data_IF_029157129116
#
_entry.id   IF_029157129116
#
_cell.length_a   1.000
_cell.length_b   1.000
_cell.length_c   1.000
_cell.angle_alpha   90.00
_cell.angle_beta   90.00
_cell.angle_gamma   90.00
#
_symmetry.space_group_name_H-M   'P 1'
#
loop_
_entity.id
_entity.type
_entity.pdbx_description
1 polymer ?
#
# COMPACT_ATOMS: atom_id res chain seq x y z
N UNK A 1 6.39 24.72 16.45
CA UNK A 1 6.57 23.11 15.97
C UNK A 1 5.48 22.19 16.16
N UNK A 2 5.46 21.13 15.80
CA UNK A 2 4.10 20.36 16.00
C UNK A 2 4.40 19.34 17.27
N UNK A 3 3.29 19.04 18.56
CA UNK A 3 3.65 18.96 19.62
C UNK A 3 4.07 17.39 19.29
N UNK A 4 5.06 16.86 20.03
CA UNK A 4 5.52 15.61 19.85
C UNK A 4 4.72 14.66 21.32
N UNK A 5 4.01 13.62 21.22
CA UNK A 5 3.27 13.08 22.05
C UNK A 5 3.88 11.31 21.87
N UNK A 6 3.84 10.07 22.99
CA UNK A 6 4.58 8.95 23.04
C UNK A 6 3.16 8.14 23.60
N UNK A 7 2.69 7.65 22.56
CA UNK A 7 1.70 6.39 22.69
C UNK A 7 2.18 5.07 22.51
N UNK A 8 1.06 4.13 22.97
CA UNK A 8 1.35 2.53 22.74
C UNK A 8 1.09 1.62 21.73
N UNK A 9 2.05 1.01 21.09
CA UNK A 9 1.81 -0.07 20.54
C UNK A 9 0.88 -1.14 20.91
N UNK A 10 -0.26 -1.56 20.70
CA UNK A 10 -0.89 -2.67 20.64
C UNK A 10 -1.48 -3.61 19.92
N UNK A 11 -1.74 -4.98 20.08
CA UNK A 11 -2.24 -5.66 18.75
C UNK A 11 -1.18 -6.18 17.43
N UNK A 12 0.03 -6.12 17.86
CA UNK A 12 0.94 -6.36 16.77
C UNK A 12 0.52 -7.67 16.12
N UNK A 13 0.27 -7.99 15.03
CA UNK A 13 0.37 -9.00 14.32
C UNK A 13 1.22 -9.30 13.17
N UNK A 14 2.05 -9.99 13.28
CA UNK A 14 2.80 -10.22 12.01
C UNK A 14 1.85 -11.16 10.82
N UNK A 15 1.87 -10.51 10.02
CA UNK A 15 1.09 -11.60 8.30
C UNK A 15 2.37 -12.40 7.71
N UNK A 16 4.03 -11.94 7.76
CA UNK A 16 5.30 -12.66 7.35
C UNK A 16 6.07 -12.10 8.00
N UNK A 17 7.26 -12.14 7.76
CA UNK A 17 8.23 -12.17 8.16
C UNK A 17 8.63 -10.42 8.15
N UNK A 18 8.20 -10.18 6.90
CA UNK A 18 8.65 -8.55 6.64
C UNK A 18 6.95 -7.67 6.90
N UNK A 19 5.97 -8.58 6.97
CA UNK A 19 4.89 -7.63 6.86
C UNK A 19 3.87 -7.58 8.57
N UNK A 20 3.36 -6.57 9.15
CA UNK A 20 2.40 -6.92 10.16
C UNK A 20 1.65 -5.43 10.11
N UNK A 21 0.70 -5.58 11.02
CA UNK A 21 -0.38 -4.41 11.03
C UNK A 21 -0.18 -4.46 12.87
N UNK A 22 -0.48 -3.28 13.35
CA UNK A 22 -0.50 -2.75 14.44
C UNK A 22 -1.50 -1.80 14.79
N UNK A 23 -1.84 -1.55 16.23
CA UNK A 23 -2.93 -0.62 16.53
C UNK A 23 -2.26 0.76 17.36
N UNK A 24 -1.86 1.66 17.66
CA UNK A 24 -0.87 2.84 18.21
C UNK A 24 -2.22 3.25 19.13
N UNK A 25 -2.20 3.17 20.56
CA UNK A 25 -3.10 3.97 21.53
C UNK A 25 -2.23 4.81 21.62
N UNK A 26 -2.90 6.68 21.96
CA UNK A 26 -3.10 7.79 21.90
C UNK A 26 -2.34 7.38 23.49
N UNK A 27 -1.29 9.08 23.60
CA UNK A 27 -1.05 9.46 24.83
C UNK A 27 -1.90 9.19 25.75
N UNK A 28 -1.72 8.75 26.80
CA UNK A 28 -2.59 8.80 28.34
C UNK A 28 -3.23 10.18 28.37
N UNK A 29 -4.56 9.90 28.50
CA UNK A 29 -6.01 11.45 28.59
C UNK A 29 -5.62 12.54 27.19
N UNK A 30 -5.06 11.85 25.89
CA UNK A 30 -5.16 12.21 25.09
C UNK A 30 -6.24 11.89 23.88
N UNK A 31 -6.52 12.16 22.83
CA UNK A 31 -6.98 11.92 21.79
C UNK A 31 -6.45 11.84 20.12
N UNK A 32 -6.27 11.07 19.71
CA UNK A 32 -5.45 11.60 17.87
C UNK A 32 -6.76 12.69 17.45
N UNK A 33 -5.90 13.49 16.60
CA UNK A 33 -6.72 14.80 15.79
C UNK A 33 -8.16 13.85 15.30
N UNK A 34 -8.91 14.51 14.82
CA UNK A 34 -9.89 14.04 13.12
C UNK A 34 -8.53 14.05 12.08
N UNK A 35 -9.17 13.35 11.14
CA UNK A 35 -8.65 13.34 10.03
C UNK A 35 -9.70 12.64 8.80
N UNK A 36 -9.46 12.63 7.47
CA UNK A 36 -9.72 12.19 6.49
C UNK A 36 -9.18 10.80 6.11
N UNK A 37 -9.97 10.06 5.46
CA UNK A 37 -9.43 8.51 4.72
C UNK A 37 -8.42 9.18 3.85
N UNK A 38 -7.12 8.17 3.93
CA UNK A 38 -5.81 8.74 2.97
C UNK A 38 -5.06 9.30 4.17
N UNK A 39 -4.89 9.43 4.82
CA UNK A 39 -3.84 10.74 5.36
C UNK A 39 -3.13 9.78 6.18
N UNK A 40 -2.28 10.54 6.49
CA UNK A 40 -0.86 10.05 7.44
C UNK A 40 -0.52 10.84 8.87
N UNK A 41 0.23 10.10 9.52
CA UNK A 41 0.82 9.97 10.72
C UNK A 41 1.75 10.08 10.84
N UNK A 42 3.03 11.41 11.00
CA UNK A 42 4.49 11.15 11.05
C UNK A 42 5.10 10.04 12.82
N UNK A 43 5.57 9.05 12.31
CA UNK A 43 5.85 7.76 13.31
C UNK A 43 7.61 8.41 13.57
N UNK A 44 7.69 7.98 15.18
CA UNK A 44 9.08 8.47 15.59
C UNK A 44 9.74 7.44 16.31
N UNK A 45 10.72 6.51 16.12
CA UNK A 45 11.76 5.97 17.06
C UNK A 45 12.89 6.60 17.62
N UNK A 46 13.50 6.60 18.83
CA UNK A 46 14.42 7.00 19.41
C UNK A 46 15.87 6.39 19.30
N UNK A 47 15.86 4.98 18.69
CA UNK A 47 16.70 3.89 18.97
C UNK A 47 17.09 2.89 17.37
N UNK A 48 16.54 3.65 16.09
CA UNK A 48 16.81 3.74 14.80
C UNK A 48 18.71 3.61 15.28
N UNK A 49 18.64 2.64 14.42
CA UNK A 49 20.32 2.29 13.59
C UNK A 49 20.55 3.47 12.41
N UNK A 50 21.45 4.51 12.63
CA UNK A 50 21.47 5.99 11.96
C UNK A 50 22.04 5.54 10.71
N UNK A 51 21.92 6.16 9.61
CA UNK A 51 23.09 6.12 8.18
C UNK A 51 23.38 7.87 7.81
N UNK A 52 24.31 7.15 7.35
CA UNK A 52 25.16 9.03 6.34
C UNK A 52 24.88 8.46 5.14
N UNK A 53 24.67 9.63 4.52
CA UNK A 53 24.93 9.73 3.07
C UNK A 53 26.74 9.53 2.24
N UNK A 54 26.87 9.03 1.77
CA UNK A 54 28.12 8.69 0.90
C UNK A 54 27.89 8.64 -0.29
N UNK A 55 29.32 9.12 -1.50
CA UNK A 55 28.68 9.32 -2.95
C UNK A 55 29.47 7.45 -3.17
N UNK A 56 28.72 6.96 -3.83
CA UNK A 56 28.95 5.52 -4.42
C UNK A 56 30.24 5.57 -5.53
N UNK A 57 30.89 4.74 -5.63
CA UNK A 57 31.82 4.62 -6.74
C UNK A 57 31.20 4.75 -8.48
N UNK A 58 29.80 4.87 -8.12
CA UNK A 58 29.22 5.22 -9.31
C UNK A 58 28.50 6.41 -9.78
N UNK A 59 29.46 7.17 -8.41
CA UNK A 59 29.05 9.19 -8.16
C UNK A 59 27.55 8.81 -8.09
N UNK A 60 26.67 8.18 -7.85
CA UNK A 60 24.95 8.32 -6.69
C UNK A 60 25.32 8.07 -5.79
N UNK A 61 24.49 9.10 -4.57
CA UNK A 61 23.95 8.98 -3.35
C UNK A 61 23.86 7.47 -2.77
N UNK A 62 24.61 7.17 -2.04
CA UNK A 62 24.37 6.10 -1.39
C UNK A 62 24.05 5.88 0.48
N UNK A 63 23.43 5.05 1.07
CA UNK A 63 23.39 5.80 2.97
C UNK A 63 24.21 4.02 3.07
N UNK A 64 24.91 4.62 3.96
CA UNK A 64 25.34 3.57 4.48
C UNK A 64 25.11 3.45 6.29
N UNK A 65 25.76 2.68 6.91
CA UNK A 65 25.79 2.97 8.65
C UNK A 65 26.59 3.80 9.24
N UNK A 66 26.57 4.36 9.90
CA UNK A 66 26.70 5.59 10.47
C UNK A 66 27.14 4.83 11.46
N UNK A 67 28.87 5.11 11.75
CA UNK A 67 29.33 3.81 13.30
C UNK A 67 30.05 4.73 13.90
N UNK A 68 29.83 4.68 14.92
CA UNK A 68 31.04 5.46 16.04
C UNK A 68 32.54 5.31 16.30
N UNK A 69 33.19 5.37 16.78
CA UNK A 69 34.71 5.54 17.03
C UNK A 69 35.04 4.09 17.16
N UNK A 70 34.52 2.98 17.68
CA UNK A 70 34.43 1.76 17.96
C UNK A 70 33.97 0.50 16.91
N UNK A 71 33.42 1.45 15.72
CA UNK A 71 32.52 0.81 14.60
C UNK A 71 31.54 0.04 15.04
N UNK A 72 30.82 0.11 16.36
CA UNK A 72 29.28 0.25 16.17
C UNK A 72 28.48 1.26 15.69
N UNK A 73 27.12 0.82 15.39
CA UNK A 73 25.80 1.66 14.30
C UNK A 73 25.57 2.63 15.46
N UNK A 74 25.96 3.89 15.43
CA UNK A 74 25.37 4.80 16.01
C UNK A 74 23.55 4.66 15.94
N UNK A 75 22.77 5.20 17.04
CA UNK A 75 21.65 5.04 17.49
C UNK A 75 21.16 5.91 17.43
N UNK A 76 19.56 6.60 17.28
CA UNK A 76 19.13 7.74 17.47
C UNK A 76 18.01 8.19 16.94
N UNK A 77 16.97 9.07 16.97
CA UNK A 77 15.72 9.49 16.17
C UNK A 77 15.72 9.44 14.63
N UNK A 78 14.36 8.69 14.91
CA UNK A 78 14.01 8.83 13.02
C UNK A 78 12.60 9.03 12.83
N UNK A 79 12.19 9.92 11.89
CA UNK A 79 10.97 10.05 11.70
C UNK A 79 10.41 9.83 9.87
N UNK A 80 9.42 8.65 10.19
CA UNK A 80 8.23 8.52 8.74
C UNK A 80 7.17 8.99 8.88
N UNK A 81 6.54 9.21 8.06
CA UNK A 81 5.11 9.52 7.38
C UNK A 81 4.45 7.77 7.49
N UNK A 82 3.30 7.40 7.85
CA UNK A 82 2.91 6.55 7.81
C UNK A 82 0.85 6.86 7.32
N UNK A 83 0.47 6.13 6.35
CA UNK A 83 -0.74 5.94 6.16
C UNK A 83 -1.45 5.45 7.06
N UNK A 84 -2.41 6.11 7.66
CA UNK A 84 -3.41 5.34 8.33
C UNK A 84 -4.24 4.53 7.99
N UNK A 85 -4.10 3.43 8.49
CA UNK A 85 -5.46 2.17 7.92
C UNK A 85 -6.58 1.96 8.45
N UNK A 86 -6.67 2.52 9.64
CA UNK A 86 -8.21 2.67 10.22
C UNK A 86 -9.05 3.93 9.75
N UNK A 87 -10.18 3.50 9.62
CA UNK A 87 -11.32 3.86 9.18
C UNK A 87 -11.35 5.53 10.50
N UNK A 88 -11.49 6.93 9.97
CA UNK A 88 -11.63 8.07 11.08
C UNK A 88 -13.00 7.49 12.16
N UNK A 89 -13.94 7.12 11.51
CA UNK A 89 -14.95 6.69 12.88
C UNK A 89 -14.42 5.40 14.06
N UNK A 90 -13.55 4.83 13.16
CA UNK A 90 -13.61 3.42 13.91
C UNK A 90 -12.37 3.99 15.05
N UNK A 91 -11.66 5.16 14.38
CA UNK A 91 -10.61 5.94 15.69
C UNK A 91 -11.81 6.45 16.24
N UNK A 92 -12.57 7.53 15.80
CA UNK A 92 -13.63 7.88 17.00
C UNK A 92 -14.02 7.04 18.02
N UNK A 93 -14.62 5.45 17.78
CA UNK A 93 -14.93 4.56 18.36
C UNK A 93 -14.16 4.31 19.29
N UNK A 94 -12.97 3.57 19.19
CA UNK A 94 -12.23 2.43 19.64
C UNK A 94 -10.86 3.80 20.84
N UNK A 95 -10.47 4.63 19.77
CA UNK A 95 -9.58 5.51 20.50
C UNK A 95 -8.04 5.21 19.83
N UNK A 96 -7.85 4.06 18.82
CA UNK A 96 -6.58 3.95 18.51
C UNK A 96 -6.84 4.28 16.64
N UNK A 97 -5.24 4.50 16.27
CA UNK A 97 -4.89 4.68 14.99
C UNK A 97 -4.25 3.44 14.88
N UNK A 98 -4.67 2.25 13.20
CA UNK A 98 -3.85 1.15 12.95
C UNK A 98 -3.08 1.55 11.73
N UNK A 99 -2.39 0.68 11.52
CA UNK A 99 -1.06 0.75 10.78
C UNK A 99 -0.90 -0.76 10.38
N UNK A 100 -0.44 -0.08 9.01
CA UNK A 100 0.31 -1.38 7.94
C UNK A 100 1.35 -1.37 7.50
N UNK A 101 2.57 -2.13 7.82
CA UNK A 101 4.05 -1.86 7.78
C UNK A 101 4.89 -3.13 7.18
N UNK A 102 5.69 -2.48 6.82
CA UNK A 102 6.42 -3.37 5.96
C UNK A 102 8.46 -3.28 6.97
N UNK A 103 8.99 -4.26 6.50
CA UNK A 103 10.12 -4.46 6.96
C UNK A 103 10.92 -4.10 5.81
N UNK A 104 11.00 -2.80 5.40
CA UNK A 104 11.80 -2.61 4.24
C UNK A 104 13.34 -3.03 4.25
N UNK A 105 14.05 -3.40 3.12
CA UNK A 105 14.89 -3.91 2.78
C UNK A 105 15.91 -3.02 1.49
N UNK A 106 16.67 -2.55 1.84
CA UNK A 106 17.52 -2.18 0.34
C UNK A 106 17.75 -2.71 -0.44
N UNK A 107 18.17 -2.58 -1.36
CA UNK A 107 19.28 -3.27 -2.89
C UNK A 107 20.48 -4.41 -1.96
N UNK A 108 21.04 -3.70 -1.16
CA UNK A 108 21.94 -4.09 -0.40
C UNK A 108 21.71 -5.39 0.67
N UNK A 109 20.21 -4.90 1.28
CA UNK A 109 20.03 -6.07 2.27
C UNK A 109 19.38 -5.48 3.38
N UNK A 110 20.15 -3.91 3.84
CA UNK A 110 20.36 -3.46 4.39
C UNK A 110 18.52 -2.87 5.28
N UNK A 111 18.46 -3.41 6.29
CA UNK A 111 17.28 -2.91 6.85
C UNK A 111 16.17 -1.61 7.16
N UNK A 112 15.57 -1.33 6.15
CA UNK A 112 15.05 0.20 6.68
C UNK A 112 15.29 0.91 8.06
N UNK A 113 15.62 2.24 8.34
CA UNK A 113 15.88 2.07 9.50
C UNK A 113 14.56 2.26 11.11
N UNK A 114 13.32 2.95 10.75
CA UNK A 114 12.65 3.16 11.40
C UNK A 114 11.62 1.39 11.17
N UNK A 115 11.32 1.03 10.37
CA UNK A 115 10.70 -0.29 10.45
C UNK A 115 11.35 -1.30 10.88
N UNK A 116 12.74 -1.39 10.52
CA UNK A 116 13.56 -2.13 11.44
C UNK A 116 13.62 -2.22 13.15
N UNK A 117 13.16 -0.87 13.51
CA UNK A 117 12.63 -0.54 15.31
C UNK A 117 11.82 -1.14 15.19
N UNK A 118 10.64 -1.03 15.01
CA UNK A 118 9.70 -0.87 15.04
C UNK A 118 9.61 -3.17 15.14
N UNK A 119 9.62 -3.34 13.98
CA UNK A 119 9.81 -5.29 13.81
C UNK A 119 10.93 -5.54 15.22
N UNK A 120 11.45 -5.25 15.95
CA UNK A 120 12.15 -5.80 17.22
C UNK A 120 11.13 -4.98 18.40
N UNK A 121 9.91 -4.94 18.25
CA UNK A 121 9.18 -4.42 19.39
C UNK A 121 7.99 -5.95 19.55
N UNK A 122 8.99 -7.19 19.51
CA UNK A 122 8.36 -8.28 19.95
C UNK A 122 8.45 -8.33 21.24
N UNK A 123 8.83 -7.31 22.27
CA UNK A 123 8.95 -7.41 23.65
C UNK A 123 8.12 -6.43 24.14
N UNK A 124 7.02 -6.64 25.22
CA UNK A 124 6.12 -6.14 25.60
C UNK A 124 6.59 -4.35 26.25
N UNK A 125 8.19 -5.02 26.68
CA UNK A 125 8.74 -3.67 27.31
C UNK A 125 8.64 -2.57 26.16
N UNK A 126 8.96 -2.67 24.67
CA UNK A 126 9.54 -1.85 23.75
C UNK A 126 7.92 -1.29 23.34
N UNK A 127 6.87 -1.48 23.44
CA UNK A 127 5.86 -1.09 23.18
C UNK A 127 5.30 0.61 22.78
N UNK A 128 6.62 1.63 23.35
CA UNK A 128 6.22 2.74 23.31
C UNK A 128 6.69 3.27 21.79
N UNK A 129 5.68 4.42 21.35
CA UNK A 129 5.86 4.76 19.91
C UNK A 129 5.56 6.15 20.04
N UNK A 130 6.74 7.01 19.82
CA UNK A 130 6.05 8.96 19.59
C UNK A 130 5.75 8.69 18.18
N UNK A 131 4.92 10.02 18.50
CA UNK A 131 4.29 10.39 17.15
C UNK A 131 4.26 11.62 17.29
N UNK A 132 4.09 12.60 15.78
CA UNK A 132 4.02 14.13 15.80
C UNK A 132 2.21 13.99 15.81
N UNK A 133 1.96 15.22 16.73
CA UNK A 133 0.08 15.11 17.13
C UNK A 133 -0.20 16.15 15.84
N UNK A 134 -0.20 15.62 14.44
CA UNK A 134 -0.96 16.07 13.48
C UNK A 134 -0.76 15.46 12.34
N UNK A 135 -2.44 14.51 11.88
CA UNK A 135 -2.44 14.30 10.77
C UNK A 135 -2.91 15.01 9.86
N UNK A 136 -1.95 14.51 8.50
CA UNK A 136 -1.97 15.81 7.36
C UNK A 136 -1.97 14.85 6.21
N UNK A 137 -1.90 15.13 4.92
CA UNK A 137 -1.55 14.73 3.93
C UNK A 137 -3.15 14.53 2.77
N UNK A 138 -2.75 14.45 1.45
CA UNK A 138 -3.96 15.27 0.24
C UNK A 138 -4.40 14.04 -0.10
N UNK A 139 -4.03 12.85 -0.31
CA UNK A 139 -4.51 11.71 -0.64
C UNK A 139 -5.86 11.06 -0.06
N UNK A 140 -6.82 11.91 -0.10
CA UNK A 140 -8.04 11.78 0.10
C UNK A 140 -8.98 11.68 -1.57
N UNK A 141 -10.26 10.93 -0.96
CA UNK A 141 -11.33 11.34 -1.90
C UNK A 141 -11.55 12.44 -2.65
N UNK A 142 -11.98 13.34 -1.50
CA UNK A 142 -12.41 14.72 -1.80
C UNK A 142 -11.63 15.35 -2.58
N UNK A 143 -10.19 15.18 -2.52
CA UNK A 143 -8.97 15.88 -3.28
C UNK A 143 -8.51 15.17 -4.87
N UNK A 144 -8.83 14.42 -4.20
CA UNK A 144 -7.79 12.79 -5.68
C UNK A 144 -9.00 12.50 -6.73
N UNK A 145 -10.33 12.28 -5.89
CA UNK A 145 -11.49 11.41 -6.76
C UNK A 145 -12.95 12.83 -7.00
N UNK A 146 -12.81 13.47 -6.87
CA UNK A 146 -14.06 14.83 -6.84
C UNK A 146 -14.44 14.80 -8.27
N UNK A 147 -15.49 14.38 -7.92
CA UNK A 147 -16.54 14.65 -9.44
C UNK A 147 -16.18 13.43 -10.38
N UNK A 148 -15.30 12.34 -10.55
CA UNK A 148 -15.03 10.97 -10.85
C UNK A 148 -16.61 10.04 -9.88
N UNK A 149 -17.71 9.07 -10.96
CA UNK A 149 -18.21 8.12 -10.43
C UNK A 149 -17.65 6.77 -10.20
N UNK A 150 -16.42 6.60 -11.13
CA UNK A 150 -15.86 5.27 -10.99
C UNK A 150 -14.64 5.46 -9.93
N UNK A 151 -13.86 5.06 -9.18
CA UNK A 151 -12.70 5.00 -8.51
C UNK A 151 -12.16 3.70 -8.31
N UNK A 152 -11.19 3.79 -9.25
CA UNK A 152 -9.96 2.30 -9.08
C UNK A 152 -8.98 2.57 -8.06
N UNK A 153 -9.01 1.97 -7.23
CA UNK A 153 -7.93 1.66 -6.37
C UNK A 153 -6.11 0.68 -6.92
N UNK A 154 -5.27 1.06 -6.82
CA UNK A 154 -4.45 -0.11 -6.97
C UNK A 154 -3.47 0.22 -5.73
N UNK A 155 -3.75 -1.06 -4.97
CA UNK A 155 -2.75 -1.02 -3.55
C UNK A 155 -1.66 -2.01 -3.66
N UNK A 156 -0.21 -2.05 -3.50
CA UNK A 156 0.40 -3.06 -3.56
C UNK A 156 0.89 -2.89 -2.14
N UNK A 157 1.21 -4.32 -1.64
CA UNK A 157 1.72 -4.41 0.08
C UNK A 157 0.87 -3.49 0.37
N UNK A 158 1.86 -2.42 1.38
CA UNK A 158 1.38 -1.60 2.89
C UNK A 158 0.53 -0.27 2.01
N UNK A 159 1.09 0.00 0.76
CA UNK A 159 0.12 0.51 -0.36
C UNK A 159 -1.72 0.58 -0.11
N UNK A 160 -2.02 -0.28 0.97
CA UNK A 160 -3.20 -0.50 0.57
C UNK A 160 -3.92 0.10 1.99
N UNK A 161 -2.67 0.70 2.85
CA UNK A 161 -3.92 1.38 4.36
C UNK A 161 -4.36 2.59 3.73
N UNK A 162 -4.13 3.65 3.08
CA UNK A 162 -4.96 4.93 2.60
C UNK A 162 -6.11 4.01 2.37
N UNK A 163 -6.51 3.14 1.13
CA UNK A 163 -7.68 2.75 0.58
C UNK A 163 -8.49 1.74 1.63
N UNK A 164 -8.08 0.92 2.20
CA UNK A 164 -8.15 0.48 3.60
C UNK A 164 -9.56 1.42 4.45
N UNK A 165 -8.73 2.29 4.83
CA UNK A 165 -9.25 3.32 5.55
C UNK A 165 -10.61 4.09 4.36
N UNK A 166 -10.12 4.21 3.63
CA UNK A 166 -11.43 4.70 2.69
C UNK A 166 -12.34 3.83 2.43
N UNK A 167 -12.19 2.56 2.46
CA UNK A 167 -13.91 1.96 1.93
C UNK A 167 -14.17 1.44 3.15
N UNK A 168 -13.59 1.35 4.01
CA UNK A 168 -14.50 1.11 5.58
C UNK A 168 -14.76 2.10 5.96
N UNK A 169 -14.62 3.30 5.89
CA UNK A 169 -15.28 4.72 6.18
C UNK A 169 -16.81 4.89 5.28
N UNK A 170 -16.41 4.79 4.06
CA UNK A 170 -17.66 4.60 3.19
C UNK A 170 -18.65 3.76 3.38
N UNK A 171 -18.06 2.69 3.69
CA UNK A 171 -19.09 1.31 4.10
C UNK A 171 -19.85 1.56 5.46
N UNK A 172 -19.49 2.57 6.36
CA UNK A 172 -19.88 3.11 7.47
C UNK A 172 -20.62 3.34 7.78
N UNK A 173 -20.33 4.84 6.19
CA UNK A 173 -21.20 6.03 6.33
C UNK A 173 -22.66 5.15 5.28
N UNK A 174 -22.71 4.47 4.20
CA UNK A 174 -23.77 3.72 3.93
C UNK A 174 -24.43 2.69 4.78
N UNK A 175 -23.88 2.45 5.77
CA UNK A 175 -24.34 1.83 6.78
C UNK A 175 -25.23 2.88 7.45
N UNK A 176 -25.15 4.11 7.79
CA UNK A 176 -25.64 5.16 8.40
C UNK A 176 -26.80 5.62 7.59
N UNK A 177 -27.09 5.33 6.10
CA UNK A 177 -27.68 5.67 5.26
C UNK A 177 -27.42 7.10 4.48
N UNK A 178 -25.72 7.29 4.09
CA UNK A 178 -25.62 8.09 3.74
C UNK A 178 -25.81 7.38 2.12
N UNK A 179 -26.11 7.85 0.94
CA UNK A 179 -26.23 7.61 -0.58
C UNK A 179 -24.93 7.85 -1.13
N UNK A 180 -24.61 6.96 -2.07
CA UNK A 180 -23.42 7.12 -2.46
C UNK A 180 -24.02 6.78 -4.09
N UNK A 181 -24.97 7.68 -4.66
CA UNK A 181 -25.74 8.00 -5.70
C UNK A 181 -24.69 7.82 -7.21
N UNK A 182 -24.89 6.70 -7.87
CA UNK A 182 -24.18 5.86 -8.82
C UNK A 182 -22.31 6.39 -8.85
N UNK A 183 -22.03 6.02 -7.50
CA UNK A 183 -20.56 5.98 -7.43
C UNK A 183 -19.82 4.60 -7.04
N UNK A 184 -19.09 4.33 -8.29
CA UNK A 184 -18.18 3.07 -8.20
C UNK A 184 -17.20 2.67 -7.66
N UNK A 185 -16.76 1.86 -6.68
CA UNK A 185 -15.36 1.34 -6.59
C UNK A 185 -14.93 -0.08 -6.81
N UNK A 186 -13.60 0.02 -7.04
CA UNK A 186 -12.76 -1.08 -7.58
C UNK A 186 -11.56 -0.86 -6.63
N UNK A 187 -10.95 -1.92 -5.82
CA UNK A 187 -10.06 -2.65 -5.44
C UNK A 187 -9.29 -3.55 -6.04
N UNK A 188 -8.48 -2.96 -6.23
CA UNK A 188 -7.08 -3.96 -6.96
C UNK A 188 -6.14 -4.12 -5.79
N UNK A 189 -6.20 -5.08 -4.86
CA UNK A 189 -5.24 -5.12 -3.98
C UNK A 189 -4.25 -6.61 -4.12
N UNK A 190 -2.96 -6.32 -4.46
CA UNK A 190 -1.98 -7.40 -4.41
C UNK A 190 -0.53 -7.31 -3.51
N UNK A 191 -0.42 -8.67 -2.94
CA UNK A 191 0.47 -8.99 -2.45
C UNK A 191 1.20 -10.55 -2.85
N UNK A 192 2.47 -10.76 -2.08
CA UNK A 192 2.65 -12.16 -2.80
C UNK A 192 2.11 -12.97 -2.53
N UNK A 193 1.78 -13.24 -1.09
CA UNK A 193 1.34 -14.40 -0.59
C UNK A 193 -0.14 -14.26 -0.31
N UNK A 194 -1.19 -15.47 0.16
CA UNK A 194 -2.86 -14.82 1.00
C UNK A 194 -2.34 -15.03 2.21
N UNK A 195 -1.01 -14.91 2.82
CA UNK A 195 -1.04 -14.45 4.22
C UNK A 195 -0.65 -13.08 4.26
N UNK A 196 -0.06 -12.86 3.66
CA UNK A 196 0.39 -10.92 3.07
C UNK A 196 -1.22 -10.10 2.58
N UNK A 197 -1.96 -10.86 2.20
CA UNK A 197 -3.28 -9.61 2.12
C UNK A 197 -3.71 -9.56 3.37
N UNK A 198 -3.48 -8.71 3.78
CA UNK A 198 -4.20 -7.88 5.36
C UNK A 198 -5.48 -7.32 4.75
N UNK A 199 -6.13 -7.37 5.64
CA UNK A 199 -7.98 -6.88 5.55
C UNK A 199 -8.71 -7.99 4.59
N UNK A 200 -8.11 -8.83 3.98
CA UNK A 200 -8.77 -9.90 2.61
C UNK A 200 -10.27 -9.89 2.79
N UNK A 201 -10.42 -10.22 4.52
CA UNK A 201 -11.76 -10.87 5.10
C UNK A 201 -12.75 -9.66 5.24
N UNK A 202 -12.29 -8.69 5.61
CA UNK A 202 -13.31 -7.48 6.03
C UNK A 202 -13.39 -6.61 4.45
N UNK A 203 -12.51 -6.89 3.32
CA UNK A 203 -12.69 -6.24 2.19
C UNK A 203 -14.14 -7.40 1.55
N UNK A 204 -13.70 -8.46 1.40
CA UNK A 204 -14.66 -9.20 1.02
C UNK A 204 -15.96 -8.96 1.93
N UNK A 205 -16.03 -9.09 3.30
CA UNK A 205 -17.34 -8.67 3.80
C UNK A 205 -17.85 -7.14 3.82
N UNK A 206 -17.31 -5.99 3.29
CA UNK A 206 -17.79 -5.38 2.86
C UNK A 206 -18.44 -5.07 1.46
N UNK A 207 -17.67 -5.94 0.29
CA UNK A 207 -18.19 -6.06 -0.99
C UNK A 207 -19.77 -7.06 -0.38
N UNK A 208 -19.92 -8.41 -0.21
CA UNK A 208 -20.92 -9.12 -0.14
C UNK A 208 -22.07 -7.88 0.71
N UNK A 209 -21.70 -7.41 1.84
CA UNK A 209 -22.70 -6.28 1.97
C UNK A 209 -23.68 -5.87 1.45
N UNK A 210 -23.43 -5.71 0.14
CA UNK A 210 -24.10 -4.49 -1.28
C UNK A 210 -24.66 -3.21 -0.80
N UNK A 211 -23.82 -2.80 0.67
CA UNK A 211 -24.20 -1.03 0.45
C UNK A 211 -23.56 -0.12 -0.48
N UNK A 212 -22.37 -1.02 -1.16
CA UNK A 212 -21.53 0.34 -1.74
C UNK A 212 -21.51 -0.54 -3.23
N UNK A 213 -21.64 -0.03 -4.28
CA UNK A 213 -21.08 -0.37 -5.52
C UNK A 213 -19.46 -0.81 -5.75
N UNK A 214 -19.15 -1.93 -4.82
CA UNK A 214 -17.65 -2.30 -4.74
C UNK A 214 -17.43 -3.48 -4.90
N UNK A 215 -16.27 -3.50 -5.64
CA UNK A 215 -15.90 -4.77 -6.27
C UNK A 215 -13.94 -4.86 -5.89
N UNK A 216 -13.96 -6.05 -5.24
CA UNK A 216 -12.49 -6.37 -4.20
C UNK A 216 -11.37 -7.16 -5.02
N UNK A 217 -10.51 -7.14 -6.05
CA UNK A 217 -9.76 -7.73 -6.62
C UNK A 217 -8.67 -8.13 -6.02
N UNK A 218 -8.64 -9.10 -5.14
CA UNK A 218 -7.51 -9.99 -4.50
C UNK A 218 -6.30 -10.70 -5.55
N UNK A 219 -5.80 -10.13 -5.14
CA UNK A 219 -3.87 -11.07 -5.92
C UNK A 219 -2.95 -11.25 -5.05
N UNK A 220 -2.30 -12.41 -5.72
CA UNK A 220 -1.21 -12.96 -4.92
C UNK A 220 -0.11 -13.12 -6.11
N UNK A 221 1.24 -12.60 -6.05
CA UNK A 221 2.31 -12.33 -6.72
C UNK A 221 3.23 -13.63 -7.21
N UNK A 222 3.09 -14.31 -6.03
CA UNK A 222 3.55 -15.74 -5.67
C UNK A 222 2.67 -16.81 -5.02
N UNK A 223 1.84 -17.75 -6.02
CA UNK A 223 0.80 -18.51 -5.95
C UNK A 223 1.08 -19.55 -4.98
N UNK A 224 0.85 -19.75 -3.85
CA UNK A 224 1.00 -21.46 -3.38
C UNK A 224 -0.20 -22.16 -3.87
N UNK A 225 0.08 -23.76 -4.02
CA UNK A 225 -1.12 -24.70 -4.01
C UNK A 225 -2.62 -23.88 -3.05
N UNK A 226 -2.07 -23.81 -2.42
CA UNK A 226 -3.72 -23.48 -1.59
C UNK A 226 -4.12 -21.79 -2.40
N UNK A 227 -3.28 -21.25 -3.22
CA UNK A 227 -4.39 -20.03 -3.74
C UNK A 227 -4.13 -20.29 -5.06
N UNK A 228 -4.04 -21.53 -5.77
CA UNK A 228 -4.14 -21.90 -6.96
C UNK A 228 -5.18 -22.93 -7.08
N UNK A 229 -5.95 -22.56 -5.73
CA UNK A 229 -7.43 -23.73 -5.70
C UNK A 229 -8.53 -23.02 -5.31
N UNK A 230 -8.15 -21.49 -4.35
CA UNK A 230 -9.15 -20.59 -3.87
C UNK A 230 -9.61 -19.93 -5.24
N UNK A 231 -11.12 -19.84 -5.27
CA UNK A 231 -11.82 -19.75 -6.11
C UNK A 231 -12.19 -17.67 -5.89
N UNK A 232 -11.60 -17.30 -4.82
CA UNK A 232 -11.93 -15.61 -4.39
C UNK A 232 -10.16 -15.14 -4.61
N UNK A 233 -9.42 -15.97 -5.04
CA UNK A 233 -8.02 -14.93 -5.31
C UNK A 233 -7.40 -15.23 -6.90
N UNK A 234 -6.89 -14.02 -7.14
CA UNK A 234 -6.51 -13.91 -8.81
C UNK A 234 -5.04 -14.30 -8.41
N UNK A 235 -4.30 -14.19 -9.81
CA UNK A 235 -3.19 -14.45 -9.43
C UNK A 235 -3.08 -13.03 -10.40
N UNK A 236 -0.73 -12.61 -10.47
CA UNK A 236 -0.24 -11.78 -10.73
C UNK A 236 -0.03 -10.43 -10.10
N UNK A 237 0.55 -9.93 -10.34
CA UNK A 237 0.99 -7.88 -10.00
C UNK A 237 -0.04 -7.38 -10.29
N UNK A 238 -0.40 -6.21 -9.60
CA UNK A 238 -1.61 -5.57 -9.55
C UNK A 238 -1.46 -4.48 -11.11
N UNK A 239 -0.18 -4.14 -11.48
CA UNK A 239 -0.12 -3.35 -13.31
C UNK A 239 -0.28 -4.49 -14.26
N UNK A 240 -0.08 -5.79 -14.13
CA UNK A 240 -0.29 -6.73 -15.03
C UNK A 240 -1.46 -7.34 -15.27
N UNK A 241 -2.19 -7.02 -14.36
CA UNK A 241 -4.08 -7.53 -13.95
C UNK A 241 -4.63 -6.05 -14.57
N UNK A 242 -3.95 -4.98 -13.92
CA UNK A 242 -5.03 -3.66 -14.40
C UNK A 242 -4.16 -3.70 -16.12
N UNK A 243 -2.75 -4.06 -16.82
CA UNK A 243 -2.77 -4.50 -18.41
C UNK A 243 -3.83 -5.36 -18.74
N UNK A 244 -4.29 -6.37 -18.10
CA UNK A 244 -5.00 -8.04 -18.65
C UNK A 244 -5.88 -7.08 -18.71
N UNK A 245 -6.74 -6.19 -18.17
CA UNK A 245 -8.56 -5.66 -18.14
C UNK A 245 -8.57 -4.67 -19.13
N UNK A 246 -7.22 -4.44 -19.53
CA UNK A 246 -7.09 -3.02 -20.42
C UNK A 246 -7.03 -3.57 -21.32
N UNK A 247 -6.72 -4.80 -21.77
CA UNK A 247 -5.61 -5.64 -23.37
C UNK A 247 -4.49 -5.20 -23.74
N UNK A 248 -4.02 -4.84 -22.50
CA UNK A 248 -2.32 -4.51 -22.68
C UNK A 248 -1.34 -5.69 -22.28
N UNK A 249 -0.23 -5.66 -23.12
CA UNK A 249 0.67 -7.04 -22.69
C UNK A 249 1.04 -6.77 -21.50
N UNK A 250 1.33 -8.26 -20.50
CA UNK A 250 2.13 -7.84 -19.62
C UNK A 250 3.68 -6.76 -19.55
N UNK A 251 3.95 -5.67 -18.14
CA UNK A 251 4.52 -4.86 -18.95
C UNK A 251 6.11 -5.49 -18.95
N UNK A 252 6.88 -6.99 -18.70
CA UNK A 252 7.69 -7.62 -18.86
C UNK A 252 7.84 -8.01 -20.56
N UNK A 253 6.81 -8.04 -21.32
CA UNK A 253 6.51 -8.44 -22.32
C UNK A 253 6.86 -7.09 -22.92
N UNK A 254 6.50 -6.07 -23.08
CA UNK A 254 6.51 -4.36 -23.28
C UNK A 254 7.97 -3.77 -23.42
N UNK A 255 8.41 -4.41 -21.94
CA UNK A 255 10.05 -4.33 -21.56
C UNK A 255 11.07 -4.80 -22.42
N UNK A 256 10.40 -6.37 -22.94
CA UNK A 256 11.24 -6.87 -23.47
C UNK A 256 10.89 -6.62 -25.30
N UNK A 257 10.01 -6.37 -25.70
CA UNK A 257 10.03 -6.02 -27.26
C UNK A 257 10.13 -4.62 -27.13
N UNK A 258 10.37 -3.34 -26.48
CA UNK A 258 10.92 -2.64 -26.68
C UNK A 258 13.08 -2.29 -26.56
N UNK A 259 13.20 -3.68 -26.02
CA UNK A 259 14.34 -3.71 -25.81
C UNK A 259 14.83 -4.27 -27.47
N UNK A 260 14.17 -5.18 -27.48
CA UNK A 260 14.14 -5.81 -28.86
C UNK A 260 14.71 -4.80 -30.08
N UNK A 261 13.45 -3.75 -30.29
CA UNK A 261 13.61 -3.19 -31.57
C UNK A 261 14.83 -1.97 -31.11
N UNK A 262 15.36 -1.78 -29.94
CA UNK A 262 16.54 -1.03 -29.73
C UNK A 262 17.73 -1.80 -29.94
N UNK A 263 17.98 -3.20 -30.42
CA UNK A 263 18.84 -3.80 -30.38
C UNK A 263 20.04 -4.13 -28.89
N UNK A 264 19.22 -3.73 -27.72
CA UNK A 264 20.19 -4.34 -26.66
C UNK A 264 20.08 -5.55 -26.08
N UNK A 265 20.97 -5.86 -25.19
CA UNK A 265 21.35 -6.97 -24.53
C UNK A 265 19.57 -7.48 -23.81
N UNK A 266 18.64 -8.44 -23.91
CA UNK A 266 17.42 -9.27 -24.14
C UNK A 266 17.76 -10.12 -22.62
N UNK A 267 18.93 -10.51 -22.33
CA UNK A 267 18.92 -11.87 -21.44
C UNK A 267 18.27 -12.02 -20.19
N UNK A 268 18.44 -10.69 -19.23
CA UNK A 268 17.52 -10.24 -17.96
C UNK A 268 16.36 -10.28 -18.23
N UNK A 269 15.40 -9.10 -19.44
CA UNK A 269 14.46 -8.93 -19.40
C UNK A 269 13.71 -10.43 -19.61
N UNK A 270 14.22 -11.06 -20.29
CA UNK A 270 13.39 -12.77 -21.07
C UNK A 270 13.47 -13.14 -19.85
N UNK A 271 14.51 -13.55 -18.72
CA UNK A 271 14.18 -14.39 -17.71
C UNK A 271 13.00 -13.62 -16.66
N UNK A 272 13.06 -12.24 -16.58
CA UNK A 272 12.02 -11.65 -15.61
C UNK A 272 10.60 -12.34 -16.36
N UNK A 273 10.42 -12.62 -18.10
CA UNK A 273 9.22 -12.38 -18.22
C UNK A 273 8.73 -14.12 -17.79
N UNK A 274 10.16 -14.88 -17.72
CA UNK A 274 9.61 -16.23 -17.60
C UNK A 274 9.25 -16.71 -16.16
N UNK A 275 9.93 -15.54 -15.17
CA UNK A 275 9.38 -15.79 -14.27
C UNK A 275 8.05 -14.93 -13.69
N UNK A 276 7.34 -14.29 -14.45
CA UNK A 276 6.75 -13.51 -14.50
C UNK A 276 4.75 -14.65 -14.14
N UNK A 277 4.30 -14.01 -13.29
CA UNK A 277 3.33 -14.57 -12.76
C UNK A 277 1.94 -14.11 -14.10
N UNK A 278 1.59 -14.92 -14.81
CA UNK A 278 0.29 -14.51 -16.01
C UNK A 278 -0.89 -14.25 -14.94
N UNK A 279 -1.24 -13.02 -15.27
CA UNK A 279 -2.32 -12.56 -14.44
C UNK A 279 -3.79 -13.44 -14.76
N UNK A 280 -3.97 -13.38 -13.87
CA UNK A 280 -5.78 -14.68 -13.62
C UNK A 280 -6.47 -13.43 -12.62
N UNK A 281 -7.89 -13.32 -13.11
CA UNK A 281 -8.76 -12.82 -12.15
C UNK A 281 -9.38 -14.20 -11.41
N UNK A 282 -9.28 -13.76 -10.21
CA UNK A 282 -10.81 -15.02 -9.57
C UNK A 282 -11.45 -15.18 -10.49
N UNK A 283 -12.60 -16.41 -10.09
CA UNK A 283 -13.59 -17.25 -11.00
C UNK A 283 -14.75 -16.36 -11.09
N UNK A 284 -15.28 -15.62 -9.85
CA UNK A 284 -15.89 -14.52 -9.68
C UNK A 284 -16.36 -13.40 -10.60
N UNK A 285 -14.80 -13.02 -11.36
CA UNK A 285 -14.62 -11.68 -11.99
C UNK A 285 -14.36 -11.79 -13.35
N UNK A 286 -14.48 -10.74 -14.14
CA UNK A 286 -14.17 -10.44 -16.01
C UNK A 286 -13.12 -9.96 -16.30
N UNK A 287 -12.96 -9.64 -17.19
CA UNK A 287 -11.62 -8.86 -17.82
C UNK A 287 -12.75 -7.55 -18.14
N UNK A 288 -13.64 -7.81 -18.73
CA UNK A 288 -14.86 -6.49 -19.50
C UNK A 288 -15.91 -6.43 -18.68
N UNK A 289 -16.09 -7.14 -17.53
CA UNK A 289 -16.92 -6.35 -16.23
C UNK A 289 -15.86 -4.99 -15.52
N UNK A 290 -14.67 -5.75 -15.57
CA UNK A 290 -13.92 -4.45 -14.68
C UNK A 290 -13.56 -3.30 -15.92
N UNK A 291 -13.18 -3.77 -16.73
CA UNK A 291 -12.78 -2.72 -17.75
C UNK A 291 -14.23 -1.79 -17.90
N UNK A 292 -15.36 -2.01 -17.75
CA UNK A 292 -16.59 -0.98 -17.81
C UNK A 292 -16.54 -0.30 -17.00
N UNK A 293 -15.94 -0.70 -15.24
CA UNK A 293 -15.45 0.34 -14.50
C UNK A 293 -14.67 1.21 -14.64
N UNK A 294 -14.07 1.26 -15.61
CA UNK A 294 -12.79 2.07 -16.08
C UNK A 294 -12.54 2.86 -17.96
N UNK A 295 -14.33 3.10 -17.60
CA UNK A 295 -14.50 4.22 -18.34
C UNK A 295 -13.71 5.56 -18.37
N UNK A 296 -13.05 5.95 -19.05
CA UNK A 296 -12.12 7.44 -19.20
C UNK A 296 -13.01 8.20 -19.06
N UNK A 297 -14.06 8.59 -19.51
CA UNK A 297 -15.19 9.77 -19.11
C UNK A 297 -15.57 9.85 -17.66
N UNK A 298 -15.29 8.71 -17.23
CA UNK A 298 -16.24 8.71 -15.67
C UNK A 298 -15.11 8.41 -14.49
N UNK A 299 -13.85 7.41 -14.79
CA UNK A 299 -13.23 7.01 -14.04
C UNK A 299 -11.93 7.22 -13.52
N UNK A 300 -11.19 7.53 -12.27
CA UNK A 300 -10.47 7.93 -11.75
C UNK A 300 -9.37 6.42 -11.00
N UNK A 301 -7.70 6.60 -11.73
CA UNK A 301 -7.14 5.65 -10.90
C UNK A 301 -5.80 6.30 -10.39
N UNK A 302 -6.76 5.79 -8.91
CA UNK A 302 -5.17 5.81 -7.58
C UNK A 302 -4.90 4.46 -7.19
N UNK A 303 -3.57 5.33 -6.82
CA UNK A 303 -2.40 3.73 -6.59
C UNK A 303 -1.29 4.39 -5.55
N UNK A 304 -0.88 3.96 -4.56
CA UNK A 304 -0.10 3.65 -3.58
C UNK A 304 0.57 2.05 -3.10
N UNK A 305 1.90 2.53 -2.78
CA UNK A 305 2.84 1.44 -2.67
C UNK A 305 4.43 1.34 -3.28
N UNK A 306 4.64 0.76 -4.25
CA UNK A 306 5.57 0.31 -4.69
C UNK A 306 6.08 1.04 -6.48
N UNK A 307 7.22 1.86 -5.97
CA UNK A 307 7.25 2.98 -7.22
C UNK A 307 7.24 2.59 -8.10
N UNK A 308 8.01 1.50 -8.93
CA UNK A 308 7.99 0.34 -9.89
C UNK A 308 6.47 0.56 -10.45
N UNK A 309 5.41 -0.09 -9.48
CA UNK A 309 4.14 -0.32 -9.89
C UNK A 309 3.42 1.30 -10.00
N UNK A 310 3.72 1.64 -9.60
CA UNK A 310 2.81 3.11 -9.64
C UNK A 310 2.75 3.88 -11.17
N UNK A 311 4.41 3.79 -11.36
CA UNK A 311 4.87 4.02 -12.48
C UNK A 311 4.34 3.60 -13.30
N UNK A 312 4.61 2.44 -13.65
CA UNK A 312 3.82 1.30 -14.44
C UNK A 312 1.45 1.86 -14.60
N UNK A 313 1.10 1.57 -13.60
CA UNK A 313 -0.01 2.13 -13.59
C UNK A 313 -0.22 3.51 -13.94
N UNK A 314 0.27 4.71 -13.98
CA UNK A 314 0.40 5.75 -14.93
C UNK A 314 0.86 5.39 -16.39
N UNK A 315 1.67 4.91 -16.77
CA UNK A 315 1.30 4.66 -17.80
C UNK A 315 1.07 3.75 -18.68
N UNK A 316 0.16 2.73 -17.89
CA UNK A 316 -1.38 1.99 -17.94
C UNK A 316 -2.93 3.47 -18.32
N UNK A 317 -2.74 4.38 -17.09
CA UNK A 317 -4.03 4.93 -17.10
C UNK A 317 -3.70 6.21 -18.68
N UNK A 318 -2.38 6.52 -18.72
CA UNK A 318 -2.08 7.22 -19.73
C UNK A 318 -2.83 6.90 -20.62
N UNK A 319 -2.00 5.44 -21.18
CA UNK A 319 -2.03 4.89 -22.59
C UNK A 319 -3.63 4.47 -22.63
N UNK A 320 -4.51 4.35 -21.75
CA UNK A 320 -6.08 4.53 -22.07
C UNK A 320 -7.00 5.54 -21.48
N UNK A 321 -6.17 6.77 -21.24
CA UNK A 321 -6.65 8.35 -21.39
C UNK A 321 -7.69 8.08 -20.17
N UNK A 322 -7.36 7.06 -19.10
CA UNK A 322 -7.97 7.57 -17.31
C UNK A 322 -7.20 8.30 -16.71
N UNK A 323 -8.13 9.10 -16.14
CA UNK A 323 -7.15 9.79 -14.85
C UNK A 323 -6.60 8.98 -13.80
N UNK A 324 -5.77 10.12 -13.55
CA UNK A 324 -4.32 9.21 -12.74
C UNK A 324 -4.06 10.18 -11.53
N UNK A 325 -4.03 9.57 -10.55
CA UNK A 325 -3.68 9.86 -9.26
C UNK A 325 -2.66 8.88 -8.02
N UNK A 326 -1.57 9.39 -7.56
CA UNK A 326 -0.50 8.91 -6.58
C UNK A 326 -0.54 9.40 -5.61
N UNK A 327 -0.15 8.95 -4.30
CA UNK A 327 0.05 9.04 -3.14
C UNK A 327 2.02 9.44 -3.22
N UNK A 328 1.80 10.91 -2.65
CA UNK A 328 3.23 11.53 -3.01
C UNK A 328 4.08 11.36 -1.26
N UNK A 329 5.28 10.75 -1.15
CA UNK A 329 5.54 10.45 -0.43
C UNK A 329 6.80 11.45 0.16
#
# INVERSE_FOLDING_TARGET
>A
MAELKVGTIVDWRNLSNILATFRLMPATGSAFPDYEPGQYIALRREDCRLTRRVVGQDGHPQYVADLDGSGTPKRGAVTHSYSIASAPFTTRQQGYLEFYVVLETNERGELGRLTESLFRTGDPSDSKLTYVNRIVGDFTLAKRAAGFKSVCWVGTGTGLAPFVSMVQQLDFEASQGAKQEGAQYTLIHANRTFEELAYHRELLAIEASGRLDFVYVALVSRPTTRDLEDPLIGRGRANNVLRYVLGMPVKEQEDLDEAVAKGGDVSRLRAALERATAPVLSKRLSASGLRHRLDPAHSVILTCGNPSVMADVKHIAESNQVHFEKEDW
#
